data_IF_823883269252
#
_entry.id   IF_823883269252
#
_cell.length_a   1.000
_cell.length_b   1.000
_cell.length_c   1.000
_cell.angle_alpha   90.00
_cell.angle_beta   90.00
_cell.angle_gamma   90.00
#
_symmetry.space_group_name_H-M   'P 1'
#
loop_
_entity.id
_entity.type
_entity.pdbx_description
1 polymer ?
#
# COMPACT_ATOMS: atom_id res chain seq x y z
N UNK A 1 -13.12 3.57 -9.21
CA UNK A 1 -13.87 4.54 -8.35
C UNK A 1 -13.24 3.70 -6.59
N UNK A 2 -13.18 4.49 -6.17
CA UNK A 2 -12.57 4.91 -4.47
C UNK A 2 -13.29 3.73 -4.03
N UNK A 3 -12.86 2.62 -3.38
CA UNK A 3 -13.78 1.15 -3.04
C UNK A 3 -13.36 1.08 -1.17
N UNK A 4 -12.02 1.45 -0.71
CA UNK A 4 -11.24 0.99 0.25
C UNK A 4 -12.00 1.23 1.67
N UNK A 5 -12.73 2.22 1.55
CA UNK A 5 -13.83 2.54 2.64
C UNK A 5 -15.17 1.53 3.02
N UNK A 6 -15.14 0.93 1.86
CA UNK A 6 -16.38 -0.27 1.97
C UNK A 6 -16.11 -1.39 2.58
N UNK A 7 -14.49 -1.87 2.36
CA UNK A 7 -13.41 -2.86 3.09
C UNK A 7 -13.58 -2.96 4.36
N UNK A 8 -13.59 -1.32 4.93
CA UNK A 8 -13.17 -1.10 6.25
C UNK A 8 -14.44 -0.67 6.90
N UNK A 9 -15.59 -0.90 5.94
CA UNK A 9 -17.16 -0.35 6.81
C UNK A 9 -16.87 1.09 7.19
N UNK A 10 -15.76 2.20 6.43
CA UNK A 10 -15.89 3.23 7.07
C UNK A 10 -16.64 4.82 6.42
N UNK A 11 -17.63 5.33 6.83
CA UNK A 11 -17.77 6.36 5.85
C UNK A 11 -16.20 7.35 5.30
N UNK A 12 -17.15 7.83 3.69
CA UNK A 12 -16.07 8.82 2.41
C UNK A 12 -16.81 9.62 2.16
N UNK A 13 -17.80 11.07 3.64
CA UNK A 13 -17.83 12.11 3.28
C UNK A 13 -17.17 13.21 2.80
N UNK A 14 -16.20 12.89 3.91
CA UNK A 14 -14.90 13.71 3.71
C UNK A 14 -13.75 12.93 3.81
N UNK A 15 -12.29 13.54 2.84
CA UNK A 15 -11.24 12.31 2.76
C UNK A 15 -10.22 13.34 2.21
N UNK A 16 -9.12 12.71 1.49
CA UNK A 16 -7.92 13.25 0.62
C UNK A 16 -8.04 14.66 -0.14
N UNK A 17 -9.33 14.34 -0.85
CA UNK A 17 -9.03 15.45 -1.89
C UNK A 17 -10.16 16.63 -0.85
N UNK A 18 -10.82 16.56 0.13
CA UNK A 18 -11.77 17.87 0.86
C UNK A 18 -10.29 18.55 1.20
N UNK A 19 -9.05 17.88 2.18
CA UNK A 19 -8.34 18.57 2.71
C UNK A 19 -7.41 19.37 1.63
N UNK A 20 -7.08 18.32 0.27
CA UNK A 20 -6.32 19.02 -0.71
C UNK A 20 -6.96 20.76 -0.90
N UNK A 21 -8.13 20.77 -1.09
CA UNK A 21 -8.63 21.93 -1.26
C UNK A 21 -9.16 22.70 -0.17
N UNK A 22 -8.49 22.59 1.01
CA UNK A 22 -8.89 23.35 2.52
C UNK A 22 -9.78 23.34 3.03
N UNK A 23 -10.92 22.33 2.65
CA UNK A 23 -12.30 22.11 2.84
C UNK A 23 -12.70 21.29 4.64
N UNK A 24 -11.51 20.95 4.88
CA UNK A 24 -11.83 20.53 6.47
C UNK A 24 -9.95 20.29 6.56
N UNK A 25 -9.57 20.04 7.98
CA UNK A 25 -8.33 19.40 8.54
C UNK A 25 -8.70 17.76 8.38
N UNK A 26 -7.14 17.73 8.75
CA UNK A 26 -6.41 16.11 8.67
C UNK A 26 -7.01 15.60 9.79
N UNK A 27 -7.85 16.13 10.86
CA UNK A 27 -8.49 15.64 12.28
C UNK A 27 -9.44 14.73 11.89
N UNK A 28 -10.22 15.62 10.68
CA UNK A 28 -11.30 15.26 10.54
C UNK A 28 -12.15 14.40 9.51
N UNK A 29 -10.56 13.66 8.82
CA UNK A 29 -10.80 12.71 7.88
C UNK A 29 -9.98 12.18 8.33
N UNK A 30 -8.81 11.95 9.00
CA UNK A 30 -8.20 10.58 9.67
C UNK A 30 -9.14 9.77 10.57
N UNK A 31 -9.17 8.38 9.76
CA UNK A 31 -9.95 7.40 10.59
C UNK A 31 -9.48 6.13 11.51
N UNK A 32 -9.04 5.91 12.46
CA UNK A 32 -9.06 5.25 13.17
C UNK A 32 -9.15 3.76 13.13
N UNK A 33 -8.58 2.57 12.74
CA UNK A 33 -8.90 1.66 11.79
C UNK A 33 -8.41 0.63 12.99
N UNK A 34 -7.39 0.59 13.39
CA UNK A 34 -7.06 -0.49 14.57
C UNK A 34 -6.20 0.72 15.37
N UNK A 35 -5.01 -0.13 16.39
CA UNK A 35 -4.27 0.48 17.31
C UNK A 35 -3.39 1.12 16.68
N UNK A 36 -2.74 0.49 15.31
CA UNK A 36 -1.42 1.13 14.41
C UNK A 36 -1.45 1.08 13.24
N UNK A 37 -3.00 0.88 12.66
CA UNK A 37 -3.54 1.31 11.46
C UNK A 37 -4.56 2.63 11.38
N UNK A 38 -4.31 3.70 10.81
CA UNK A 38 -5.58 4.65 9.96
C UNK A 38 -5.57 4.60 9.14
N UNK A 39 -6.68 5.64 8.43
CA UNK A 39 -6.88 5.83 7.18
C UNK A 39 -7.87 6.98 6.58
N UNK A 40 -7.36 7.45 5.85
CA UNK A 40 -8.01 8.59 4.86
C UNK A 40 -8.27 8.11 3.73
N UNK A 41 -9.96 8.27 3.75
CA UNK A 41 -10.61 7.46 2.51
C UNK A 41 -10.42 8.82 1.36
N UNK A 42 -11.13 8.61 0.17
CA UNK A 42 -10.76 9.40 -0.84
C UNK A 42 -11.48 10.85 -0.79
N UNK A 43 -12.36 10.89 0.02
CA UNK A 43 -13.53 12.12 -0.06
C UNK A 43 -14.14 12.42 -1.33
N UNK A 44 -14.75 13.43 -1.33
CA UNK A 44 -15.32 13.74 -2.91
C UNK A 44 -14.58 13.67 -4.28
N UNK A 45 -15.01 13.11 -5.37
CA UNK A 45 -14.17 12.85 -6.29
C UNK A 45 -14.20 14.66 -6.88
N UNK A 46 -12.97 15.43 -7.55
CA UNK A 46 -13.16 16.37 -7.83
C UNK A 46 -13.23 16.29 -9.35
N UNK A 47 -13.37 17.01 -10.50
CA UNK A 47 -13.34 17.23 -11.86
C UNK A 47 -11.88 16.49 -12.19
N UNK A 48 -10.59 17.54 -11.30
CA UNK A 48 -9.61 17.56 -12.12
C UNK A 48 -8.56 16.76 -10.72
N UNK A 49 -8.61 15.60 -11.01
CA UNK A 49 -7.91 14.55 -9.68
C UNK A 49 -6.75 15.21 -9.62
N UNK A 50 -5.73 14.87 -11.17
CA UNK A 50 -4.29 14.89 -11.03
C UNK A 50 -4.10 16.01 -10.62
N UNK A 51 -4.27 17.20 -11.26
CA UNK A 51 -3.72 18.53 -10.75
C UNK A 51 -4.04 19.04 -8.70
N UNK A 52 -5.12 17.97 -8.63
CA UNK A 52 -5.14 18.29 -7.00
C UNK A 52 -3.86 17.33 -6.10
N UNK A 53 -3.57 16.44 -6.75
CA UNK A 53 -2.85 15.22 -6.16
C UNK A 53 -1.26 15.65 -6.82
N UNK A 54 -0.83 16.11 -7.50
CA UNK A 54 0.05 17.08 -7.84
C UNK A 54 0.25 18.21 -7.34
N UNK A 55 -0.26 18.61 -6.28
CA UNK A 55 0.17 19.79 -5.81
C UNK A 55 0.70 19.97 -4.80
N UNK A 56 1.26 21.51 -4.27
CA UNK A 56 2.02 21.72 -2.86
C UNK A 56 1.32 21.46 -1.79
N UNK A 57 -0.28 21.11 -1.96
CA UNK A 57 -1.17 20.90 -0.51
C UNK A 57 -0.70 19.55 -0.33
N UNK A 58 -0.94 18.55 -1.34
CA UNK A 58 -0.31 16.90 -0.85
C UNK A 58 1.22 16.83 -0.49
N UNK A 59 1.83 17.50 -1.09
CA UNK A 59 3.42 17.66 0.07
C UNK A 59 3.20 18.13 0.75
N UNK A 60 2.92 18.94 1.86
CA UNK A 60 2.47 19.43 2.71
C UNK A 60 2.02 18.42 3.81
N UNK A 61 0.93 17.95 3.21
CA UNK A 61 0.10 17.40 4.14
C UNK A 61 0.93 15.78 3.94
N UNK A 62 1.24 15.35 3.19
CA UNK A 62 2.64 14.11 3.39
C UNK A 62 4.06 14.72 4.47
N UNK A 63 4.08 16.01 4.47
CA UNK A 63 5.62 16.06 5.74
C UNK A 63 4.54 16.45 6.74
N UNK A 64 3.28 16.33 6.99
CA UNK A 64 2.52 16.74 7.97
C UNK A 64 1.91 15.22 9.23
N UNK A 65 1.79 14.49 7.87
CA UNK A 65 1.70 12.99 8.57
C UNK A 65 2.59 11.98 8.95
N UNK A 66 4.01 12.78 8.02
CA UNK A 66 5.41 12.10 8.53
C UNK A 66 6.05 11.83 9.70
N UNK A 67 5.24 13.34 10.13
CA UNK A 67 5.62 13.65 11.52
C UNK A 67 4.67 12.98 12.95
N UNK A 68 3.88 12.11 11.84
CA UNK A 68 2.88 11.29 13.12
C UNK A 68 2.86 9.87 12.55
N UNK A 69 3.09 9.39 11.98
CA UNK A 69 3.53 8.20 11.23
C UNK A 69 4.55 7.46 10.83
N UNK A 70 5.15 6.18 11.20
CA UNK A 70 6.74 5.55 10.75
C UNK A 70 6.49 5.23 8.94
N UNK A 71 5.02 4.76 8.69
CA UNK A 71 4.54 4.77 7.09
C UNK A 71 3.35 5.27 6.62
N UNK A 72 3.54 5.54 5.41
CA UNK A 72 2.52 5.88 4.86
C UNK A 72 2.45 5.37 3.44
N UNK A 73 1.24 4.49 3.28
CA UNK A 73 0.79 3.95 2.04
C UNK A 73 -0.18 4.36 1.55
N UNK A 74 -0.05 5.02 0.31
CA UNK A 74 -0.61 5.51 -0.73
C UNK A 74 -0.87 4.42 -2.09
N UNK A 75 -3.07 3.91 -1.46
CA UNK A 75 -3.16 3.14 -2.99
C UNK A 75 -3.58 4.14 -4.12
N UNK A 76 -3.26 3.47 -5.06
CA UNK A 76 -3.15 4.29 -6.89
C UNK A 76 -3.87 3.56 -7.48
N UNK A 77 -4.85 4.45 -8.62
CA UNK A 77 -5.02 3.53 -9.57
C UNK A 77 -4.00 2.68 -10.53
N UNK A 78 -4.11 1.98 -11.69
CA UNK A 78 -3.04 1.84 -12.62
C UNK A 78 -2.58 2.76 -13.37
N UNK A 79 -0.34 2.82 -13.55
CA UNK A 79 0.03 3.71 -13.84
C UNK A 79 -0.06 3.76 -15.63
N UNK A 80 -0.82 3.06 -16.28
CA UNK A 80 -0.47 3.55 -17.51
C UNK A 80 -2.41 4.40 -17.83
N UNK A 81 -3.58 4.13 -17.61
CA UNK A 81 -4.87 5.02 -18.14
C UNK A 81 -4.57 6.41 -17.21
N UNK A 82 -3.82 6.81 -16.16
CA UNK A 82 -3.94 8.09 -15.30
C UNK A 82 -2.34 8.41 -14.92
N UNK A 83 -2.29 9.74 -14.85
CA UNK A 83 -1.18 10.23 -14.31
C UNK A 83 -0.40 10.38 -12.89
N UNK A 84 -2.09 10.55 -12.18
CA UNK A 84 -2.30 10.60 -10.74
C UNK A 84 -1.05 9.57 -9.88
N UNK A 85 -0.93 8.20 -10.64
CA UNK A 85 0.19 7.02 -9.79
C UNK A 85 1.94 7.79 -9.73
N UNK A 86 1.91 8.38 -11.22
CA UNK A 86 3.39 9.47 -11.04
C UNK A 86 3.33 9.70 -10.44
N UNK A 87 2.52 11.13 -10.60
CA UNK A 87 2.73 12.15 -9.80
C UNK A 87 3.10 11.89 -7.96
N UNK A 88 2.46 10.78 -7.57
CA UNK A 88 2.58 10.47 -6.13
C UNK A 88 4.15 9.75 -6.07
N UNK A 89 4.16 8.53 -7.43
CA UNK A 89 5.57 8.20 -7.09
C UNK A 89 7.16 8.77 -6.91
N UNK A 90 6.71 9.84 -7.49
CA UNK A 90 7.42 11.39 -7.96
C UNK A 90 7.83 11.54 -6.24
N UNK A 91 6.79 11.48 -5.59
CA UNK A 91 6.78 12.02 -4.15
C UNK A 91 7.05 11.37 -2.82
N UNK A 92 7.51 10.06 -3.01
CA UNK A 92 7.29 9.09 -2.21
C UNK A 92 8.89 8.45 -2.07
N UNK A 93 9.39 8.18 -0.80
CA UNK A 93 10.48 7.55 -1.24
C UNK A 93 10.71 6.53 -1.69
N UNK A 94 9.70 5.39 -1.40
CA UNK A 94 9.72 4.03 -2.26
C UNK A 94 8.17 4.03 -3.15
N UNK A 95 8.64 2.88 -4.22
CA UNK A 95 7.08 2.58 -4.64
C UNK A 95 7.22 1.25 -4.79
N UNK A 96 6.20 0.25 -5.07
CA UNK A 96 6.03 -0.84 -5.36
C UNK A 96 4.95 -1.01 -6.15
N UNK A 97 5.13 -1.82 -7.03
CA UNK A 97 4.48 -2.34 -8.36
C UNK A 97 3.66 -3.38 -8.07
N UNK A 98 2.29 -3.38 -7.95
CA UNK A 98 1.69 -4.83 -7.93
C UNK A 98 0.96 -5.29 -9.23
N UNK A 99 1.10 -6.28 -9.32
CA UNK A 99 1.18 -7.15 -10.50
C UNK A 99 0.08 -8.20 -10.86
N UNK A 100 -0.76 -8.12 -10.84
CA UNK A 100 -2.42 -9.34 -11.06
C UNK A 100 -1.82 -10.19 -11.95
N UNK A 101 -1.96 -11.52 -11.21
CA UNK A 101 -1.11 -12.91 -12.08
C UNK A 101 -1.84 -13.08 -13.29
N UNK A 102 -1.76 -14.05 -14.23
CA UNK A 102 -2.28 -14.05 -15.29
C UNK A 102 -3.78 -12.90 -15.85
N UNK A 103 -3.78 -11.96 -15.59
CA UNK A 103 -4.35 -10.82 -16.06
C UNK A 103 -3.75 -9.70 -16.65
N UNK A 104 -2.39 -9.27 -16.12
CA UNK A 104 -1.72 -8.19 -16.37
C UNK A 104 -0.54 -9.11 -16.97
N UNK A 105 -0.48 -8.22 -18.32
CA UNK A 105 0.22 -8.53 -19.69
C UNK A 105 1.42 -8.58 -19.42
N UNK A 106 2.76 -9.23 -19.35
CA UNK A 106 3.94 -8.34 -19.31
C UNK A 106 4.19 -6.98 -20.35
N UNK A 107 3.78 -6.73 -21.65
CA UNK A 107 4.19 -5.75 -22.39
C UNK A 107 3.78 -4.11 -21.11
N UNK A 108 2.54 -4.68 -20.66
CA UNK A 108 1.94 -3.17 -19.69
C UNK A 108 2.63 -3.31 -18.43
N UNK A 109 3.11 -4.65 -17.72
CA UNK A 109 4.03 -4.19 -16.64
C UNK A 109 5.34 -3.14 -16.79
N UNK A 110 6.04 -3.63 -18.26
CA UNK A 110 7.12 -2.70 -18.45
C UNK A 110 6.91 -1.66 -18.58
N UNK A 111 6.16 -1.24 -20.00
CA UNK A 111 5.54 -0.03 -19.95
C UNK A 111 5.09 0.35 -18.33
N UNK A 112 4.73 0.53 -17.59
CA UNK A 112 4.54 0.83 -16.46
C UNK A 112 5.95 1.50 -15.60
N UNK A 113 6.69 0.38 -15.41
CA UNK A 113 7.93 0.22 -15.39
C UNK A 113 8.89 1.68 -15.91
N UNK A 114 8.41 1.98 -16.91
CA UNK A 114 9.64 2.46 -17.73
C UNK A 114 9.05 3.95 -17.43
N UNK A 115 7.46 4.03 -17.84
CA UNK A 115 6.63 5.63 -16.83
C UNK A 115 7.26 5.83 -15.66
N UNK A 116 7.44 5.06 -14.54
CA UNK A 116 7.60 5.37 -13.37
C UNK A 116 9.75 5.66 -13.25
N UNK A 117 9.92 4.81 -14.26
CA UNK A 117 11.78 4.85 -14.68
C UNK A 117 11.60 6.77 -14.37
N UNK A 118 10.68 7.36 -15.97
CA UNK A 118 10.84 8.80 -16.27
C UNK A 118 10.83 9.40 -14.81
N UNK A 119 9.60 9.39 -14.36
CA UNK A 119 9.48 10.44 -13.13
C UNK A 119 11.02 10.28 -11.82
N UNK A 120 11.61 9.41 -11.69
CA UNK A 120 12.86 9.30 -11.30
C UNK A 120 12.23 8.45 -9.69
N UNK A 121 11.47 7.81 -10.14
CA UNK A 121 10.48 6.76 -8.87
C UNK A 121 11.58 5.51 -7.95
N UNK A 122 11.76 5.79 -7.07
CA UNK A 122 12.17 4.87 -6.68
C UNK A 122 11.48 3.68 -6.36
N UNK A 123 11.97 2.57 -7.34
CA UNK A 123 10.97 1.22 -7.61
C UNK A 123 11.46 0.30 -6.44
N UNK A 124 11.63 -0.12 -5.32
CA UNK A 124 12.00 -1.22 -4.34
C UNK A 124 11.74 -2.61 -4.69
N UNK A 125 10.51 -2.86 -5.59
CA UNK A 125 10.12 -4.39 -5.73
C UNK A 125 8.80 -4.46 -6.62
N UNK A 126 8.53 -5.63 -6.51
CA UNK A 126 7.17 -6.01 -7.37
C UNK A 126 6.39 -6.68 -6.61
N UNK A 127 4.64 -7.42 -6.32
CA UNK A 127 4.01 -7.76 -5.88
C UNK A 127 3.30 -8.61 -6.99
N UNK A 128 3.78 -10.01 -7.00
CA UNK A 128 2.30 -10.66 -7.43
C UNK A 128 1.15 -11.19 -6.96
N UNK A 129 0.34 -9.98 -7.53
CA UNK A 129 -1.29 -10.41 -6.33
C UNK A 129 -1.82 -11.60 -7.49
N UNK A 130 -3.25 -12.21 -6.66
CA UNK A 130 -3.88 -13.01 -7.33
C UNK A 130 -3.30 -14.29 -7.80
N UNK A 131 -2.12 -14.46 -7.83
CA UNK A 131 -1.22 -15.73 -8.11
C UNK A 131 -1.92 -17.13 -7.43
N UNK A 132 -2.47 -18.42 -7.75
CA UNK A 132 -2.43 -19.22 -7.44
C UNK A 132 -1.23 -19.90 -7.13
N UNK A 133 -1.19 -19.94 -5.60
CA UNK A 133 -0.22 -20.74 -4.96
C UNK A 133 -0.63 -22.41 -5.28
N UNK A 134 -0.37 -23.23 -6.51
CA UNK A 134 -0.70 -24.57 -6.14
C UNK A 134 0.24 -24.68 -4.67
N UNK A 135 -0.61 -24.98 -3.36
CA UNK A 135 0.03 -25.31 -2.48
C UNK A 135 0.82 -26.84 -2.69
N UNK A 136 1.66 -26.75 -2.95
CA UNK A 136 2.83 -27.36 -2.75
C UNK A 136 3.09 -27.58 -1.58
N UNK A 137 2.58 -28.46 -1.03
CA UNK A 137 2.94 -28.60 0.58
C UNK A 137 4.26 -28.33 0.99
N UNK A 138 5.26 -28.96 0.23
CA UNK A 138 6.70 -28.70 0.22
C UNK A 138 7.30 -27.51 1.14
N UNK A 139 6.51 -26.56 0.81
CA UNK A 139 7.07 -25.02 1.74
C UNK A 139 6.72 -25.05 2.89
N UNK A 140 5.17 -25.27 3.26
CA UNK A 140 5.15 -25.33 4.59
C UNK A 140 5.72 -26.40 5.55
N UNK A 141 5.64 -27.49 4.67
CA UNK A 141 6.57 -28.72 5.55
C UNK A 141 7.75 -28.09 6.06
N UNK A 142 8.39 -27.29 5.12
CA UNK A 142 9.83 -26.99 5.58
C UNK A 142 9.81 -26.30 6.82
N UNK A 143 8.96 -25.15 7.12
CA UNK A 143 8.17 -24.11 8.52
C UNK A 143 8.02 -25.21 9.14
N UNK A 144 7.28 -26.13 9.06
CA UNK A 144 6.36 -27.15 10.28
C UNK A 144 7.64 -27.75 10.65
N UNK A 145 8.83 -28.54 9.74
CA UNK A 145 9.44 -29.35 10.07
C UNK A 145 10.70 -28.45 10.93
N UNK A 146 10.91 -27.28 10.99
CA UNK A 146 11.44 -26.02 11.83
C UNK A 146 10.83 -26.36 13.03
N UNK A 147 9.83 -25.82 13.17
CA UNK A 147 8.61 -25.67 14.06
C UNK A 147 8.70 -27.14 14.96
N UNK A 148 8.72 -28.26 14.42
CA UNK A 148 8.73 -29.45 15.20
C UNK A 148 10.43 -29.70 16.08
N UNK A 149 11.39 -29.30 14.79
CA UNK A 149 12.76 -29.53 15.65
C UNK A 149 13.05 -28.54 16.97
N UNK A 150 12.70 -27.26 16.91
CA UNK A 150 12.44 -26.48 17.64
C UNK A 150 11.35 -27.12 19.06
N UNK A 151 10.99 -27.46 19.13
CA UNK A 151 9.73 -28.53 20.28
C UNK A 151 10.70 -29.15 20.74
N UNK A 152 11.22 -30.22 19.68
CA UNK A 152 11.86 -31.13 19.83
C UNK A 152 12.94 -30.90 20.78
N UNK A 153 13.89 -30.16 20.32
CA UNK A 153 15.02 -29.35 21.33
C UNK A 153 14.35 -28.91 22.60
N UNK A 154 13.19 -28.41 22.65
CA UNK A 154 13.00 -27.98 23.80
C UNK A 154 12.61 -28.98 24.93
N UNK A 155 11.92 -30.24 24.35
CA UNK A 155 11.44 -31.37 25.36
C UNK A 155 12.67 -32.03 26.04
N UNK A 156 14.02 -32.08 24.88
CA UNK A 156 15.03 -32.72 25.43
C UNK A 156 15.61 -31.75 26.29
N UNK A 157 15.61 -30.50 26.26
CA UNK A 157 16.21 -29.57 27.45
C UNK A 157 15.71 -29.73 28.66
N UNK A 158 14.44 -30.14 28.83
CA UNK A 158 13.28 -30.20 30.19
C UNK A 158 13.70 -31.58 30.51
N UNK A 159 14.11 -32.33 29.53
CA UNK A 159 14.44 -33.59 30.63
C UNK A 159 16.22 -34.35 31.05
N UNK A 160 16.20 -33.13 30.65
CA UNK A 160 18.22 -33.11 31.18
C UNK A 160 18.29 -32.31 32.75
N UNK A 161 17.40 -31.52 32.71
CA UNK A 161 17.52 -30.72 33.79
C UNK A 161 16.56 -31.30 34.90
N UNK A 162 16.19 -32.38 35.30
CA UNK A 162 15.77 -33.46 36.09
C UNK A 162 16.68 -34.33 36.96
#
# INVERSE_FOLDING_TARGET
KPSIHKKFRVVNDLGLTDILVDKCSLKDVIKKIDEYLFMITAGTIPPNPSEIVGSNSMEDLIKELSLSFDYIVMDTPPVIPVTDPLLLAAKSDATIIVVRARKTKEKIIRQAYDELIKVNSNIIGSILNDSETKTNNSYYEYYAEEDKWSRHKRRIAKKLKK
#
